data_IF_345405898761
#
_entry.id   IF_345405898761
#
_cell.length_a   1.000
_cell.length_b   1.000
_cell.length_c   1.000
_cell.angle_alpha   90.00
_cell.angle_beta   90.00
_cell.angle_gamma   90.00
#
_symmetry.space_group_name_H-M   'P 1'
#
loop_
_entity.id
_entity.type
_entity.pdbx_description
1 polymer ?
#
# COMPACT_ATOMS: atom_id res chain seq x y z
N UNK A 1 -39.16 -21.63 -24.64
CA UNK A 1 -39.80 -22.28 -23.36
C UNK A 1 -41.72 -21.28 -23.37
N UNK A 2 -42.40 -22.19 -23.11
CA UNK A 2 -43.64 -21.66 -23.32
C UNK A 2 -43.93 -20.25 -22.54
N UNK A 3 -44.92 -19.62 -22.90
CA UNK A 3 -44.99 -18.00 -22.55
C UNK A 3 -45.90 -18.50 -20.93
N UNK A 4 -46.90 -19.36 -20.81
CA UNK A 4 -47.28 -19.50 -19.51
C UNK A 4 -46.25 -20.26 -18.35
N UNK A 5 -45.11 -20.55 -18.77
CA UNK A 5 -44.13 -21.27 -17.96
C UNK A 5 -43.27 -19.92 -16.80
N UNK A 6 -43.10 -19.51 -17.92
CA UNK A 6 -42.44 -17.85 -18.01
C UNK A 6 -43.67 -17.13 -16.70
N UNK A 7 -44.80 -16.39 -17.20
CA UNK A 7 -45.46 -15.83 -16.85
C UNK A 7 -45.49 -16.62 -14.72
N UNK A 8 -45.88 -18.51 -14.63
CA UNK A 8 -45.94 -18.92 -13.77
C UNK A 8 -44.88 -18.59 -12.53
N UNK A 9 -43.60 -18.84 -13.30
CA UNK A 9 -42.27 -18.11 -12.91
C UNK A 9 -42.10 -17.21 -12.48
N UNK A 10 -42.70 -16.08 -12.66
CA UNK A 10 -43.35 -14.52 -12.32
C UNK A 10 -43.94 -14.47 -11.15
N UNK A 11 -44.80 -15.61 -10.98
CA UNK A 11 -45.69 -15.21 -9.43
C UNK A 11 -45.03 -15.86 -8.29
N UNK A 12 -44.17 -16.64 -8.65
CA UNK A 12 -42.69 -17.38 -7.51
C UNK A 12 -42.31 -16.29 -6.28
N UNK A 13 -41.35 -16.99 -5.39
CA UNK A 13 -40.92 -16.78 -4.26
C UNK A 13 -39.71 -15.72 -5.49
N UNK A 14 -39.17 -14.76 -4.67
CA UNK A 14 -38.15 -13.94 -4.80
C UNK A 14 -37.04 -14.58 -5.64
N UNK A 15 -36.60 -14.01 -6.70
CA UNK A 15 -35.53 -15.00 -7.59
C UNK A 15 -34.41 -14.40 -7.93
N UNK A 16 -33.02 -14.97 -7.72
CA UNK A 16 -31.89 -14.32 -7.45
C UNK A 16 -31.46 -13.81 -9.09
N UNK A 17 -30.49 -12.42 -9.14
CA UNK A 17 -30.00 -11.91 -10.29
C UNK A 17 -29.62 -13.06 -11.15
N UNK A 18 -29.57 -13.81 -11.06
CA UNK A 18 -28.85 -14.94 -12.19
C UNK A 18 -30.42 -16.00 -12.68
N UNK A 19 -31.04 -15.80 -11.76
CA UNK A 19 -32.62 -16.57 -11.67
C UNK A 19 -33.46 -15.74 -12.87
N UNK A 20 -33.39 -14.26 -12.12
CA UNK A 20 -33.98 -13.23 -13.22
C UNK A 20 -33.43 -13.19 -14.86
N UNK A 21 -32.07 -13.05 -14.88
CA UNK A 21 -31.24 -12.57 -16.28
C UNK A 21 -31.98 -14.06 -17.17
N UNK A 22 -31.82 -15.11 -16.25
CA UNK A 22 -31.39 -16.48 -17.26
C UNK A 22 -33.30 -16.28 -17.72
N UNK A 23 -34.17 -16.03 -16.81
CA UNK A 23 -35.47 -16.02 -17.20
C UNK A 23 -35.81 -15.19 -18.19
N UNK A 24 -34.99 -13.37 -18.14
CA UNK A 24 -35.02 -12.75 -19.39
C UNK A 24 -34.52 -13.30 -20.55
N UNK A 25 -33.47 -14.24 -21.07
CA UNK A 25 -32.61 -14.48 -21.90
C UNK A 25 -33.68 -15.18 -22.47
N UNK A 26 -34.78 -16.26 -21.81
CA UNK A 26 -35.03 -17.40 -22.23
C UNK A 26 -36.16 -16.78 -22.91
N UNK A 27 -36.71 -15.28 -23.15
CA UNK A 27 -37.55 -14.95 -23.91
C UNK A 27 -37.76 -14.58 -25.45
N UNK A 28 -37.99 -15.32 -25.98
CA UNK A 28 -37.89 -15.26 -27.44
C UNK A 28 -39.33 -14.47 -28.36
N UNK A 29 -38.93 -12.99 -28.13
CA UNK A 29 -40.29 -12.46 -28.90
C UNK A 29 -39.99 -12.63 -30.12
N UNK A 30 -38.89 -12.41 -30.80
CA UNK A 30 -38.53 -12.70 -32.07
C UNK A 30 -38.60 -13.65 -32.59
N UNK A 31 -38.70 -15.30 -31.82
CA UNK A 31 -38.91 -16.09 -32.26
C UNK A 31 -40.77 -15.84 -32.69
N UNK A 32 -41.34 -15.06 -31.52
CA UNK A 32 -42.85 -15.17 -31.54
C UNK A 32 -43.25 -14.37 -32.54
N UNK A 33 -42.77 -13.03 -33.00
CA UNK A 33 -42.36 -12.19 -33.99
C UNK A 33 -42.97 -12.57 -35.51
N UNK A 34 -42.25 -13.54 -35.63
CA UNK A 34 -41.37 -14.13 -36.79
C UNK A 34 -43.03 -15.64 -36.79
N UNK A 35 -43.29 -16.02 -35.74
CA UNK A 35 -44.67 -16.84 -35.73
C UNK A 35 -45.51 -16.20 -36.25
N UNK A 36 -45.68 -14.63 -35.76
CA UNK A 36 -47.01 -14.03 -36.08
C UNK A 36 -47.07 -13.55 -37.46
N UNK A 37 -45.98 -12.76 -38.07
CA UNK A 37 -45.72 -12.39 -39.69
C UNK A 37 -46.12 -13.93 -40.25
N UNK A 38 -45.85 -15.48 -39.96
CA UNK A 38 -45.84 -16.12 -40.60
C UNK A 38 -47.23 -16.68 -41.24
N UNK A 39 -48.35 -17.03 -39.54
CA UNK A 39 -49.56 -16.69 -39.83
C UNK A 39 -50.16 -15.53 -40.81
N UNK A 40 -49.59 -14.63 -40.99
CA UNK A 40 -49.76 -13.18 -41.93
C UNK A 40 -49.81 -13.77 -43.09
N UNK A 41 -48.80 -14.35 -43.35
CA UNK A 41 -48.23 -15.12 -44.67
C UNK A 41 -49.44 -16.25 -44.76
N UNK A 42 -49.74 -16.76 -44.38
CA UNK A 42 -50.47 -18.23 -44.19
C UNK A 42 -52.07 -17.54 -44.70
N UNK A 43 -52.77 -16.24 -44.04
CA UNK A 43 -53.90 -15.73 -44.49
C UNK A 43 -54.36 -15.54 -45.53
N UNK A 44 -52.96 -14.17 -45.88
CA UNK A 44 -52.99 -14.08 -47.22
C UNK A 44 -53.13 -14.94 -48.35
N UNK A 45 -52.87 -16.05 -48.20
CA UNK A 45 -53.32 -17.26 -49.04
C UNK A 45 -54.29 -17.82 -48.48
N UNK A 46 -54.71 -17.68 -47.77
CA UNK A 46 -56.40 -18.40 -47.42
C UNK A 46 -57.25 -17.44 -48.10
N UNK A 47 -57.21 -16.13 -48.06
CA UNK A 47 -57.90 -15.30 -48.15
C UNK A 47 -58.19 -15.68 -50.10
N UNK A 48 -57.17 -15.84 -50.80
CA UNK A 48 -57.12 -16.35 -51.79
C UNK A 48 -57.97 -17.66 -52.56
N UNK A 49 -57.55 -18.63 -51.82
CA UNK A 49 -57.83 -20.01 -52.06
C UNK A 49 -58.62 -20.63 -50.79
N UNK A 50 -59.19 -20.42 -49.83
CA UNK A 50 -59.48 -21.24 -48.52
C UNK A 50 -61.12 -20.83 -48.17
N UNK A 51 -61.30 -21.25 -47.48
CA UNK A 51 -63.42 -21.10 -47.19
C UNK A 51 -62.88 -19.90 -45.99
N UNK A 52 -64.18 -19.72 -45.95
CA UNK A 52 -64.20 -18.44 -44.70
C UNK A 52 -64.30 -19.18 -43.19
N UNK A 53 -64.39 -20.56 -43.22
CA UNK A 53 -63.83 -21.36 -41.89
C UNK A 53 -62.72 -21.24 -41.44
N UNK A 54 -61.73 -21.56 -42.82
CA UNK A 54 -60.35 -21.52 -42.48
C UNK A 54 -59.28 -20.19 -42.30
N UNK A 55 -60.37 -18.90 -42.76
CA UNK A 55 -59.51 -17.49 -42.68
C UNK A 55 -59.48 -17.58 -41.14
N UNK A 56 -61.76 -18.04 -40.59
CA UNK A 56 -61.88 -17.53 -39.05
C UNK A 56 -60.30 -18.35 -37.86
N UNK A 57 -59.95 -19.57 -38.45
CA UNK A 57 -58.95 -20.30 -37.44
C UNK A 57 -57.94 -19.41 -37.87
N UNK A 58 -57.28 -19.37 -38.93
CA UNK A 58 -56.08 -18.16 -38.90
C UNK A 58 -56.67 -16.76 -37.77
N UNK A 59 -57.46 -16.12 -37.99
CA UNK A 59 -57.48 -14.88 -37.43
C UNK A 59 -57.31 -15.23 -36.31
N UNK A 60 -57.85 -16.13 -35.21
CA UNK A 60 -58.06 -16.77 -34.26
C UNK A 60 -56.58 -17.19 -33.52
N UNK A 61 -55.90 -17.72 -34.37
CA UNK A 61 -54.30 -17.98 -34.22
C UNK A 61 -53.49 -16.66 -34.45
N UNK A 62 -53.64 -15.80 -35.09
CA UNK A 62 -53.06 -14.64 -35.15
C UNK A 62 -53.44 -13.45 -33.96
N UNK A 63 -54.43 -13.51 -33.31
CA UNK A 63 -55.59 -12.80 -32.31
C UNK A 63 -54.41 -13.40 -31.09
N UNK A 64 -54.13 -14.75 -30.91
CA UNK A 64 -53.70 -15.60 -29.73
C UNK A 64 -51.83 -15.53 -29.89
N UNK A 65 -51.14 -15.43 -31.37
CA UNK A 65 -49.95 -15.28 -30.86
C UNK A 65 -49.33 -13.60 -31.01
N UNK A 66 -50.51 -12.57 -31.38
CA UNK A 66 -50.21 -11.11 -31.04
C UNK A 66 -50.27 -10.89 -29.09
N UNK A 67 -51.40 -11.57 -28.45
CA UNK A 67 -51.07 -11.78 -27.22
C UNK A 67 -50.63 -11.99 -26.55
N UNK A 68 -49.34 -13.51 -26.92
CA UNK A 68 -48.13 -13.60 -26.43
C UNK A 68 -47.25 -12.93 -26.78
N UNK A 69 -46.83 -12.03 -27.61
CA UNK A 69 -46.29 -11.39 -28.07
C UNK A 69 -46.67 -9.80 -27.18
N UNK A 70 -47.61 -9.81 -27.22
CA UNK A 70 -47.46 -8.24 -25.72
C UNK A 70 -47.64 -8.93 -24.46
N UNK A 71 -47.89 -9.89 -24.04
CA UNK A 71 -47.74 -10.37 -22.76
C UNK A 71 -45.74 -10.90 -22.38
N UNK A 72 -45.22 -11.46 -23.71
CA UNK A 72 -43.94 -11.22 -24.00
C UNK A 72 -43.27 -9.82 -23.54
N UNK A 73 -43.58 -8.68 -24.05
CA UNK A 73 -42.98 -7.53 -23.90
C UNK A 73 -43.31 -7.22 -22.76
N UNK A 74 -44.55 -7.28 -22.12
CA UNK A 74 -44.97 -6.91 -20.58
C UNK A 74 -43.93 -7.87 -19.34
N UNK A 75 -43.91 -8.29 -20.07
CA UNK A 75 -42.79 -9.72 -18.92
C UNK A 75 -41.78 -9.03 -19.23
N UNK A 76 -41.13 -9.07 -20.03
CA UNK A 76 -39.53 -8.64 -20.55
C UNK A 76 -39.37 -7.01 -19.14
N UNK A 77 -40.10 -6.34 -19.49
CA UNK A 77 -40.54 -4.60 -18.75
C UNK A 77 -40.91 -4.99 -17.39
N UNK A 78 -41.14 -5.66 -16.91
CA UNK A 78 -41.30 -6.41 -15.32
C UNK A 78 -40.14 -6.92 -14.79
N UNK A 79 -39.37 -7.72 -15.83
CA UNK A 79 -38.05 -8.67 -15.53
C UNK A 79 -37.33 -8.13 -15.35
N UNK A 80 -36.88 -7.22 -16.43
CA UNK A 80 -35.87 -5.85 -16.20
C UNK A 80 -35.95 -5.20 -14.53
N UNK A 81 -36.87 -4.61 -14.35
CA UNK A 81 -37.45 -3.58 -13.15
C UNK A 81 -36.67 -4.70 -12.46
N UNK A 82 -37.55 -6.12 -12.29
CA UNK A 82 -36.94 -7.09 -10.73
C UNK A 82 -35.64 -7.00 -10.90
N UNK A 83 -35.16 -7.21 -12.27
CA UNK A 83 -33.59 -7.80 -11.95
C UNK A 83 -32.73 -6.19 -11.75
N UNK A 84 -33.02 -4.99 -12.04
CA UNK A 84 -32.35 -3.79 -11.74
C UNK A 84 -32.68 -3.84 -10.13
N UNK A 85 -33.79 -3.72 -9.63
CA UNK A 85 -33.80 -4.14 -8.05
C UNK A 85 -33.50 -4.91 -7.06
N UNK A 86 -33.10 -6.22 -7.81
CA UNK A 86 -32.24 -7.31 -7.12
C UNK A 86 -30.98 -7.36 -7.11
N UNK A 87 -30.33 -6.10 -7.95
CA UNK A 87 -28.92 -6.19 -8.51
C UNK A 87 -29.09 -4.63 -7.62
N UNK A 88 -29.61 -3.82 -7.40
CA UNK A 88 -29.31 -2.79 -5.86
C UNK A 88 -29.06 -3.77 -4.85
N UNK A 89 -30.74 -4.64 -4.51
CA UNK A 89 -30.34 -4.62 -3.40
C UNK A 89 -29.03 -5.71 -2.83
N UNK A 90 -28.45 -6.40 -3.67
CA UNK A 90 -27.83 -7.14 -3.17
C UNK A 90 -25.89 -6.44 -3.82
N UNK A 91 -26.04 -5.43 -4.34
CA UNK A 91 -25.21 -4.37 -3.96
C UNK A 91 -25.01 -3.65 -2.66
N UNK A 92 -26.33 -3.45 -2.49
CA UNK A 92 -26.43 -2.49 -1.30
C UNK A 92 -26.28 -3.79 0.26
N UNK A 93 -26.46 -4.61 -0.39
CA UNK A 93 -26.20 -6.16 1.37
C UNK A 93 -24.56 -6.45 0.75
N UNK A 94 -24.04 -6.17 -0.07
CA UNK A 94 -22.63 -6.52 0.12
C UNK A 94 -22.08 -4.97 0.79
N UNK A 95 -22.17 -3.75 0.27
CA UNK A 95 -21.61 -2.33 0.83
C UNK A 95 -22.38 -2.75 2.31
N UNK A 96 -23.15 -3.08 3.17
CA UNK A 96 -23.37 -3.32 4.18
C UNK A 96 -22.84 -4.14 4.97
N UNK A 97 -22.18 -5.29 4.39
CA UNK A 97 -21.78 -6.15 4.88
C UNK A 97 -19.60 -6.00 5.15
N UNK A 98 -19.75 -5.25 4.46
CA UNK A 98 -18.34 -4.57 4.38
C UNK A 98 -18.02 -3.47 4.97
N UNK A 99 -19.15 -2.63 5.28
CA UNK A 99 -19.10 -1.40 6.59
C UNK A 99 -19.13 -2.35 7.46
N UNK A 100 -19.78 -3.08 7.85
CA UNK A 100 -20.23 -3.98 9.31
C UNK A 100 -18.99 -4.62 9.65
N UNK A 101 -18.04 -5.36 8.56
CA UNK A 101 -17.29 -6.04 9.13
C UNK A 101 -15.80 -4.89 9.44
N UNK A 102 -15.48 -3.77 8.54
CA UNK A 102 -14.72 -2.57 8.75
C UNK A 102 -15.23 -2.31 10.28
N UNK A 103 -16.56 -1.94 10.53
CA UNK A 103 -17.35 -1.20 12.15
C UNK A 103 -16.35 -2.35 13.20
N UNK A 104 -16.33 -3.67 12.76
CA UNK A 104 -16.20 -4.41 13.98
C UNK A 104 -14.92 -4.54 14.31
N UNK A 105 -13.91 -4.43 12.87
CA UNK A 105 -12.41 -4.57 13.18
C UNK A 105 -12.09 -2.98 13.69
N UNK A 106 -13.00 -2.04 13.78
CA UNK A 106 -12.24 -0.51 14.39
C UNK A 106 -12.78 -0.77 15.67
N UNK A 107 -13.56 -1.23 15.87
CA UNK A 107 -14.21 -1.05 17.19
C UNK A 107 -13.27 -2.24 18.22
N UNK A 108 -12.98 -3.37 18.06
CA UNK A 108 -12.04 -4.60 18.27
C UNK A 108 -10.63 -3.86 18.37
N UNK A 109 -10.35 -3.02 17.66
CA UNK A 109 -8.75 -2.54 17.81
C UNK A 109 -9.12 -1.10 18.46
N UNK A 110 -9.82 -0.38 18.73
CA UNK A 110 -10.15 0.80 19.60
C UNK A 110 -10.23 0.26 21.00
N UNK A 111 -10.57 -1.31 21.32
CA UNK A 111 -10.94 -1.46 22.50
C UNK A 111 -9.78 -2.45 23.31
N UNK A 112 -8.93 -2.70 21.65
CA UNK A 112 -7.26 -3.23 22.11
C UNK A 112 -6.47 -2.34 22.63
N UNK A 113 -6.39 -1.20 21.45
CA UNK A 113 -6.09 -0.25 22.33
C UNK A 113 -6.05 0.90 23.40
N UNK A 114 -7.33 0.47 23.79
CA UNK A 114 -7.82 1.61 25.50
C UNK A 114 -6.89 0.36 26.40
N UNK A 115 -7.30 -0.98 26.27
CA UNK A 115 -6.76 -1.53 27.08
C UNK A 115 -5.06 -1.81 27.22
N UNK A 116 -4.49 -2.01 26.54
CA UNK A 116 -3.11 -2.22 26.26
C UNK A 116 -2.04 -1.30 26.23
N UNK A 117 -2.36 -0.13 24.97
CA UNK A 117 -1.46 1.02 25.33
C UNK A 117 -1.47 1.72 26.47
N UNK A 118 -1.95 1.95 27.95
CA UNK A 118 -1.79 2.40 28.79
C UNK A 118 -0.44 1.85 29.57
N UNK A 119 -0.70 0.37 29.72
CA UNK A 119 0.19 0.05 30.36
C UNK A 119 1.51 -0.61 29.47
N UNK A 120 1.27 -0.47 28.10
CA UNK A 120 2.54 -0.67 27.43
C UNK A 120 3.59 0.50 27.70
N UNK A 121 2.90 1.77 27.25
CA UNK A 121 3.76 3.59 27.62
C UNK A 121 3.66 3.04 29.08
N UNK A 122 3.51 2.69 29.94
CA UNK A 122 3.47 2.82 31.08
C UNK A 122 4.92 1.90 31.43
N UNK A 123 5.29 0.44 30.99
CA UNK A 123 6.50 -0.16 30.84
C UNK A 123 7.33 0.44 30.21
N UNK A 124 7.61 1.18 29.25
CA UNK A 124 8.13 1.30 28.62
C UNK A 124 9.14 2.88 29.41
N UNK A 125 7.91 3.44 29.46
CA UNK A 125 8.42 4.89 31.28
C UNK A 125 9.24 4.29 32.40
N UNK A 126 8.93 2.97 32.47
CA UNK A 126 9.58 1.88 33.51
C UNK A 126 10.93 1.71 33.27
N UNK A 127 11.15 1.41 31.71
CA UNK A 127 12.41 1.02 31.35
C UNK A 127 13.25 2.59 31.66
N UNK A 128 12.53 3.47 30.28
CA UNK A 128 13.25 4.73 30.91
C UNK A 128 14.00 5.21 32.07
N UNK A 129 12.57 5.14 32.97
CA UNK A 129 13.59 5.67 34.33
C UNK A 129 14.82 4.30 35.17
N UNK A 130 14.77 3.58 34.71
CA UNK A 130 15.80 2.34 35.09
C UNK A 130 17.25 2.99 34.35
N UNK A 131 17.05 3.22 33.17
CA UNK A 131 18.26 3.19 32.41
C UNK A 131 18.83 4.59 33.00
N UNK A 132 17.32 5.60 32.78
CA UNK A 132 18.26 7.27 33.34
C UNK A 132 18.81 7.25 34.81
N UNK A 133 18.29 6.24 35.89
CA UNK A 133 18.91 6.13 37.59
C UNK A 133 20.49 5.33 37.55
N UNK A 134 20.29 4.59 36.43
CA UNK A 134 21.92 3.48 36.04
C UNK A 134 22.62 4.70 35.73
N UNK A 135 22.31 5.45 34.68
CA UNK A 135 23.27 6.44 34.12
C UNK A 135 23.53 7.51 34.83
N UNK A 136 22.68 7.92 35.93
CA UNK A 136 23.18 9.18 37.00
C UNK A 136 24.10 8.22 38.32
N UNK A 137 23.88 7.03 38.68
CA UNK A 137 24.70 6.21 39.31
C UNK A 137 26.07 6.02 38.64
N UNK A 138 26.24 5.56 37.27
CA UNK A 138 27.18 5.48 36.71
C UNK A 138 27.89 6.87 36.59
N UNK A 139 27.31 7.88 36.42
CA UNK A 139 27.95 9.44 36.17
C UNK A 139 28.90 9.49 37.68
N UNK A 140 27.85 9.31 38.47
CA UNK A 140 28.42 9.85 39.92
C UNK A 140 29.61 8.28 40.82
N UNK A 141 29.67 7.68 39.99
CA UNK A 141 30.76 6.50 40.49
C UNK A 141 32.17 6.87 39.33
N UNK A 142 32.03 7.06 38.15
CA UNK A 142 32.74 7.63 37.10
C UNK A 142 33.48 9.18 37.99
N UNK A 143 32.67 10.11 38.69
CA UNK A 143 33.33 11.28 39.72
C UNK A 143 34.53 10.79 40.18
N UNK A 144 34.14 9.77 41.18
CA UNK A 144 34.74 9.47 42.44
C UNK A 144 35.22 8.30 41.99
N UNK A 145 35.89 8.09 40.35
CA UNK A 145 37.14 7.01 40.02
C UNK A 145 38.47 6.79 40.78
N UNK A 146 38.23 5.74 41.09
CA UNK A 146 39.59 5.44 41.93
C UNK A 146 40.71 5.61 40.59
N UNK A 147 41.82 5.87 40.42
CA UNK A 147 43.28 6.57 39.52
C UNK A 147 43.25 4.99 38.77
N UNK A 148 43.42 3.71 39.08
CA UNK A 148 43.26 2.65 38.51
C UNK A 148 42.72 2.33 37.77
N UNK A 149 41.07 2.38 37.75
CA UNK A 149 40.01 2.17 37.36
C UNK A 149 39.22 2.41 36.12
N UNK A 150 39.13 1.92 34.98
CA UNK A 150 38.24 2.63 34.04
C UNK A 150 36.95 2.98 34.26
N UNK A 151 36.58 4.42 33.25
CA UNK A 151 35.45 4.76 33.92
C UNK A 151 34.16 4.06 32.83
N UNK A 152 33.27 3.99 33.98
CA UNK A 152 32.41 3.09 33.46
C UNK A 152 31.15 3.65 32.77
N UNK A 153 30.85 2.70 31.28
CA UNK A 153 29.62 3.19 30.41
C UNK A 153 28.49 2.99 30.87
N UNK A 154 27.58 4.71 30.00
CA UNK A 154 26.28 4.43 29.98
C UNK A 154 25.70 3.44 29.94
N UNK A 155 24.86 2.26 30.75
CA UNK A 155 23.98 1.24 30.37
C UNK A 155 23.24 1.00 29.09
N UNK A 156 22.97 1.66 28.77
CA UNK A 156 22.23 2.32 27.12
C UNK A 156 23.26 1.49 26.22
N UNK A 157 24.37 2.11 25.89
CA UNK A 157 25.63 2.45 25.38
C UNK A 157 26.02 0.82 25.14
N UNK A 158 26.27 0.04 26.76
CA UNK A 158 26.69 -1.23 26.80
C UNK A 158 26.23 -2.50 26.05
N UNK A 159 24.38 -1.69 26.15
CA UNK A 159 23.92 -2.81 25.60
C UNK A 159 23.79 -2.23 23.73
N UNK A 160 23.69 -1.87 23.44
CA UNK A 160 22.85 -0.89 22.13
C UNK A 160 24.11 -0.14 21.15
N UNK A 161 25.22 0.15 21.32
CA UNK A 161 26.05 0.44 21.05
C UNK A 161 27.19 -0.87 20.50
N UNK A 162 27.00 -0.84 18.59
CA UNK A 162 27.59 -1.87 17.57
C UNK A 162 29.29 -0.82 18.13
N UNK A 163 30.61 -1.43 18.50
CA UNK A 163 31.73 -1.03 18.55
C UNK A 163 32.28 -0.55 16.89
N UNK A 164 32.79 0.24 17.00
CA UNK A 164 33.55 0.07 15.50
C UNK A 164 34.55 -1.06 15.15
N UNK A 165 34.60 -1.84 13.86
CA UNK A 165 35.39 -2.72 13.83
C UNK A 165 37.05 -1.89 13.75
N UNK A 166 38.00 -2.14 13.93
CA UNK A 166 39.45 -1.84 13.29
C UNK A 166 39.49 -2.38 12.38
N UNK A 167 40.34 -1.51 10.89
CA UNK A 167 40.73 -1.97 9.76
C UNK A 167 41.77 -3.07 10.06
N UNK A 168 41.45 -4.29 9.25
CA UNK A 168 41.87 -5.55 9.67
C UNK A 168 42.25 -5.49 8.16
N UNK A 169 43.58 -6.04 7.88
CA UNK A 169 45.02 -6.07 6.80
C UNK A 169 44.90 -7.55 6.45
N UNK A 170 43.96 -8.05 5.62
CA UNK A 170 44.13 -9.71 5.13
C UNK A 170 45.35 -10.23 4.57
N UNK A 171 45.70 -9.94 3.74
CA UNK A 171 47.02 -9.88 3.03
C UNK A 171 47.54 -8.69 2.28
N UNK A 172 49.01 -8.23 1.99
CA UNK A 172 49.80 -7.56 1.57
C UNK A 172 50.60 -8.50 0.75
N UNK A 173 50.66 -8.12 -0.79
CA UNK A 173 51.11 -8.48 -1.46
C UNK A 173 51.45 -7.48 -2.48
N UNK A 174 53.34 -7.50 -2.99
CA UNK A 174 53.64 -7.09 -3.68
C UNK A 174 53.04 -7.46 -5.40
N UNK A 175 52.93 -6.53 -6.62
CA UNK A 175 52.52 -7.23 -7.65
C UNK A 175 53.22 -6.15 -8.74
N UNK A 176 53.29 -6.70 -9.69
CA UNK A 176 53.38 -6.04 -10.97
C UNK A 176 52.85 -5.91 -11.78
N UNK A 177 51.90 -4.71 -12.22
CA UNK A 177 51.34 -4.59 -12.84
C UNK A 177 51.28 -3.65 -14.18
N UNK A 178 50.84 -3.46 -15.41
CA UNK A 178 50.71 -2.60 -16.48
C UNK A 178 49.69 -1.85 -16.21
N UNK A 179 50.52 -0.34 -15.86
CA UNK A 179 49.76 0.48 -16.07
C UNK A 179 49.84 1.62 -17.50
N UNK A 180 48.97 2.82 -18.08
CA UNK A 180 49.38 3.45 -18.66
C UNK A 180 50.42 4.06 -18.60
N UNK A 181 51.25 4.36 -19.74
CA UNK A 181 52.90 4.66 -19.57
C UNK A 181 52.50 6.45 -19.09
N UNK A 182 53.21 6.75 -18.36
CA UNK A 182 53.62 7.84 -17.86
C UNK A 182 51.91 8.07 -17.01
N UNK A 183 51.49 7.38 -16.27
CA UNK A 183 49.97 7.50 -15.20
C UNK A 183 50.61 6.56 -14.21
N UNK A 184 49.55 6.43 -13.47
CA UNK A 184 49.28 5.42 -12.28
C UNK A 184 48.32 4.58 -12.92
N UNK A 185 47.55 5.21 -13.60
CA UNK A 185 46.21 4.50 -14.05
C UNK A 185 46.31 2.93 -14.36
N UNK A 186 46.01 2.29 -13.85
CA UNK A 186 46.16 0.56 -13.76
C UNK A 186 45.23 0.46 -15.45
N UNK A 187 46.26 -0.76 -16.07
CA UNK A 187 45.69 -0.57 -17.61
C UNK A 187 44.76 -1.76 -17.20
N UNK A 188 43.84 -2.08 -18.47
CA UNK A 188 42.14 -2.64 -17.89
C UNK A 188 42.16 -4.03 -17.42
N UNK A 189 41.97 -4.64 -15.98
CA UNK A 189 42.66 -6.04 -16.09
C UNK A 189 42.53 -7.41 -17.02
N UNK A 190 41.39 -7.47 -17.56
CA UNK A 190 41.33 -8.38 -18.55
C UNK A 190 42.39 -7.88 -19.84
N UNK A 191 42.84 -6.99 -19.53
CA UNK A 191 44.16 -6.83 -21.05
C UNK A 191 45.80 -6.96 -20.18
N UNK A 192 46.01 -7.04 -19.01
CA UNK A 192 47.01 -7.60 -18.36
C UNK A 192 47.92 -8.71 -19.14
N UNK A 193 47.20 -10.08 -19.48
CA UNK A 193 47.73 -10.58 -19.99
C UNK A 193 48.38 -10.78 -21.39
N UNK A 194 47.26 -9.66 -21.90
CA UNK A 194 48.26 -9.15 -23.48
C UNK A 194 49.34 -8.14 -23.73
N UNK A 195 49.16 -7.08 -22.38
CA UNK A 195 50.55 -6.62 -22.21
C UNK A 195 52.10 -7.73 -21.65
N UNK A 196 51.70 -9.10 -20.90
CA UNK A 196 52.71 -9.82 -20.46
C UNK A 196 52.93 -10.56 -21.55
N UNK A 197 52.06 -10.96 -22.82
CA UNK A 197 52.48 -11.62 -23.68
C UNK A 197 53.51 -10.80 -24.71
N UNK A 198 53.22 -9.39 -24.99
CA UNK A 198 54.08 -8.74 -25.82
C UNK A 198 55.15 -8.58 -25.09
N UNK A 199 55.41 -8.23 -23.46
CA UNK A 199 56.47 -7.83 -23.17
C UNK A 199 57.56 -9.38 -23.78
N UNK A 200 56.96 -10.48 -22.95
CA UNK A 200 58.04 -11.91 -23.49
C UNK A 200 58.34 -11.70 -25.06
N UNK A 201 57.40 -11.32 -25.80
CA UNK A 201 57.76 -11.13 -27.16
C UNK A 201 58.89 -10.03 -27.47
N UNK A 202 59.04 -9.08 -27.08
CA UNK A 202 59.67 -8.13 -26.84
C UNK A 202 61.21 -8.75 -26.36
N UNK A 203 60.80 -9.21 -25.51
CA UNK A 203 62.46 -9.75 -24.50
C UNK A 203 62.88 -11.02 -25.70
N UNK A 204 62.23 -11.86 -26.12
CA UNK A 204 62.21 -12.89 -27.41
C UNK A 204 63.53 -12.55 -28.46
N UNK A 205 62.65 -11.28 -28.74
CA UNK A 205 62.70 -10.35 -30.28
C UNK A 205 64.18 -9.47 -30.08
N UNK A 206 64.01 -8.43 -28.75
CA UNK A 206 64.73 -7.41 -29.08
C UNK A 206 65.79 -7.65 -27.94
N UNK A 207 66.74 -8.42 -27.28
CA UNK A 207 67.26 -8.70 -25.79
C UNK A 207 67.39 -7.73 -24.87
N UNK A 208 65.75 -7.60 -24.91
CA UNK A 208 65.10 -7.05 -23.43
C UNK A 208 63.64 -5.71 -23.88
N UNK A 209 63.60 -5.59 -23.09
CA UNK A 209 62.62 -4.45 -22.95
C UNK A 209 63.17 -2.79 -23.83
N UNK A 210 62.18 -2.05 -24.03
CA UNK A 210 63.00 -0.99 -24.14
C UNK A 210 63.42 0.21 -23.45
N UNK A 211 64.86 0.81 -23.46
CA UNK A 211 65.03 1.35 -22.54
C UNK A 211 64.21 2.69 -21.40
N UNK A 212 63.30 2.66 -22.18
CA UNK A 212 61.90 3.46 -21.33
C UNK A 212 61.11 2.79 -20.92
N UNK A 213 61.13 1.28 -21.06
CA UNK A 213 60.09 0.49 -20.20
C UNK A 213 58.92 0.04 -20.61
N UNK A 214 58.66 1.01 -21.67
CA UNK A 214 57.27 1.30 -22.46
C UNK A 214 57.12 0.42 -23.46
N UNK A 215 55.91 -0.34 -23.61
CA UNK A 215 55.23 -1.56 -24.81
C UNK A 215 54.04 -1.05 -25.04
N UNK A 216 53.92 -1.13 -26.41
CA UNK A 216 53.02 -0.72 -27.31
C UNK A 216 51.87 -2.15 -27.22
N UNK A 217 51.20 -2.01 -26.74
CA UNK A 217 49.90 -3.04 -27.16
C UNK A 217 48.63 -2.51 -27.96
N UNK A 218 48.18 -3.97 -28.27
CA UNK A 218 46.92 -3.35 -29.58
C UNK A 218 46.11 -2.39 -29.71
N UNK A 219 45.81 -1.71 -30.30
CA UNK A 219 44.99 -0.31 -30.50
C UNK A 219 45.53 0.61 -29.62
N UNK A 220 47.03 0.82 -29.85
CA UNK A 220 47.62 2.01 -29.50
C UNK A 220 48.03 2.54 -28.78
N UNK A 221 47.49 1.52 -27.63
CA UNK A 221 48.41 1.80 -26.08
C UNK A 221 49.63 1.54 -25.66
N UNK A 222 49.99 2.56 -24.66
CA UNK A 222 51.25 2.82 -24.37
C UNK A 222 51.42 2.62 -22.94
N UNK A 223 52.05 1.37 -22.52
CA UNK A 223 51.73 0.75 -21.24
C UNK A 223 53.47 1.07 -20.71
N UNK A 224 53.46 0.84 -19.66
CA UNK A 224 54.57 0.58 -18.37
C UNK A 224 54.80 -0.27 -17.12
N UNK A 225 54.71 -1.56 -16.85
CA UNK A 225 55.41 -2.46 -15.55
C UNK A 225 55.68 -1.57 -14.49
N UNK A 226 54.33 -1.42 -13.79
CA UNK A 226 54.80 -0.34 -12.59
C UNK A 226 54.41 -1.63 -11.06
N UNK A 227 55.26 -1.21 -9.77
CA UNK A 227 55.43 -2.03 -8.44
C UNK A 227 54.25 -1.81 -7.94
N UNK A 228 52.90 -2.30 -7.05
CA UNK A 228 51.81 -1.96 -6.43
C UNK A 228 51.86 -2.97 -5.29
N UNK A 229 51.50 -2.39 -4.51
CA UNK A 229 51.12 -3.05 -3.00
C UNK A 229 49.51 -3.43 -3.03
N UNK A 230 48.96 -4.70 -3.54
CA UNK A 230 48.04 -4.96 -3.33
C UNK A 230 47.42 -5.49 -2.04
N UNK A 231 46.95 -4.48 -1.11
CA UNK A 231 46.62 -5.16 -0.10
C UNK A 231 44.99 -5.20 -0.18
N UNK A 232 44.38 -6.60 0.48
CA UNK A 232 43.30 -6.59 0.78
C UNK A 232 42.75 -6.55 2.33
N UNK A 233 42.06 -5.87 3.04
CA UNK A 233 41.34 -5.79 4.32
C UNK A 233 40.10 -5.80 4.14
N UNK A 234 39.57 -5.82 5.28
CA UNK A 234 38.28 -5.48 6.02
C UNK A 234 38.45 -3.82 6.32
N UNK A 235 37.21 -2.79 5.84
CA UNK A 235 37.62 -1.76 5.68
C UNK A 235 37.35 -0.99 7.56
N UNK A 236 37.83 -0.41 7.88
CA UNK A 236 37.52 0.11 9.78
C UNK A 236 36.20 0.39 9.69
N UNK A 237 34.78 0.51 10.41
CA UNK A 237 33.41 0.47 10.14
C UNK A 237 33.59 1.76 11.88
N UNK A 238 32.93 2.97 11.54
CA UNK A 238 32.63 3.74 12.62
C UNK A 238 32.00 3.34 14.11
N UNK A 239 31.75 3.21 15.26
CA UNK A 239 30.88 3.02 16.09
C UNK A 239 29.50 3.38 15.06
N UNK A 240 28.38 2.62 15.15
CA UNK A 240 26.98 3.25 14.64
C UNK A 240 26.49 3.76 15.98
N UNK A 241 26.44 5.39 15.53
CA UNK A 241 25.30 6.30 17.35
C UNK A 241 23.95 5.27 16.83
N UNK A 242 23.45 5.33 17.65
CA UNK A 242 22.14 5.20 18.58
C UNK A 242 21.30 6.31 18.96
N UNK A 243 19.94 6.31 18.39
CA UNK A 243 19.20 7.12 19.20
C UNK A 243 19.04 6.46 20.62
N UNK A 244 18.80 7.71 22.13
CA UNK A 244 18.71 6.84 23.16
C UNK A 244 16.86 6.49 23.19
N UNK A 245 16.78 5.50 24.17
CA UNK A 245 15.14 5.05 24.35
C UNK A 245 14.56 6.13 24.79
N UNK A 246 15.03 7.16 25.48
CA UNK A 246 14.22 8.35 25.68
C UNK A 246 13.72 9.38 24.70
N UNK A 247 14.10 8.84 23.57
CA UNK A 247 14.08 10.08 22.18
C UNK A 247 12.61 9.06 21.76
N UNK A 248 12.03 8.27 22.34
CA UNK A 248 10.95 7.42 21.67
C UNK A 248 9.56 8.58 22.43
N UNK A 249 8.54 8.63 21.66
CA UNK A 249 7.90 9.62 22.10
C UNK A 249 6.27 8.55 22.55
N UNK A 250 5.59 8.81 23.56
CA UNK A 250 4.84 7.92 23.95
C UNK A 250 3.24 9.09 24.18
N UNK A 251 2.28 9.34 23.70
CA UNK A 251 1.06 10.67 23.50
C UNK A 251 0.18 10.17 24.66
N UNK A 252 -0.37 10.67 24.96
CA UNK A 252 -1.81 10.28 25.88
C UNK A 252 -2.58 9.66 24.58
N UNK A 253 -3.61 8.79 25.39
CA UNK A 253 -4.48 7.84 24.41
C UNK A 253 -5.36 8.48 23.63
N UNK A 254 -6.27 9.85 24.70
CA UNK A 254 -7.37 10.40 24.39
C UNK A 254 -6.26 11.83 23.63
N UNK A 255 -7.65 12.32 23.30
CA UNK A 255 -7.35 14.24 23.12
C UNK A 255 -7.57 15.05 24.33
N UNK A 256 -6.46 15.05 24.90
CA UNK A 256 -6.26 16.25 26.02
C UNK A 256 -5.39 15.25 27.48
N UNK A 257 -5.05 14.31 27.12
CA UNK A 257 -4.42 13.29 27.84
C UNK A 257 -3.11 13.95 27.77
N UNK A 258 -2.49 14.05 28.97
CA UNK A 258 -1.09 14.16 29.33
C UNK A 258 -0.53 13.06 28.51
N UNK A 259 0.53 13.39 27.79
CA UNK A 259 1.73 11.92 27.61
C UNK A 259 2.34 11.15 27.89
N UNK A 260 2.14 10.10 28.22
CA UNK A 260 3.20 9.02 29.07
C UNK A 260 4.66 9.31 29.12
N UNK A 261 5.39 9.87 27.97
CA UNK A 261 6.18 10.20 27.58
C UNK A 261 6.62 11.42 26.52
N UNK A 262 7.12 12.27 26.63
CA UNK A 262 7.65 13.22 25.71
C UNK A 262 8.92 14.32 26.00
N UNK A 263 10.08 13.58 25.10
CA UNK A 263 11.32 14.49 25.06
C UNK A 263 11.27 15.96 24.86
N UNK A 264 10.24 16.51 24.08
CA UNK A 264 10.25 18.00 23.42
C UNK A 264 10.37 19.25 24.32
N UNK A 265 9.79 18.59 25.93
CA UNK A 265 10.33 19.47 26.93
C UNK A 265 11.35 19.63 27.44
N UNK A 266 12.53 18.43 27.01
CA UNK A 266 13.61 18.28 27.90
C UNK A 266 14.56 18.03 27.14
N UNK A 267 15.79 18.68 27.14
CA UNK A 267 17.23 18.03 26.43
C UNK A 267 17.64 16.45 26.93
N UNK A 268 17.08 15.55 26.17
CA UNK A 268 17.54 13.73 26.18
C UNK A 268 18.94 13.86 26.42
N UNK A 269 19.47 14.63 26.39
CA UNK A 269 20.97 14.78 27.06
C UNK A 269 21.24 14.60 28.37
N UNK A 270 20.85 14.35 29.08
CA UNK A 270 20.80 14.07 30.84
C UNK A 270 20.19 13.59 31.03
N UNK A 271 20.60 12.83 31.60
CA UNK A 271 19.26 11.10 32.61
C UNK A 271 19.08 12.14 33.45
N UNK A 272 19.08 13.22 34.15
CA UNK A 272 18.98 13.91 35.46
C UNK A 272 17.43 14.79 34.59
N UNK A 273 18.00 15.53 33.61
CA UNK A 273 16.55 16.04 33.35
C UNK A 273 15.51 15.05 32.74
N UNK A 274 15.95 13.28 32.22
CA UNK A 274 14.67 12.32 32.12
C UNK A 274 14.21 12.58 33.43
N UNK A 275 14.48 12.18 34.54
CA UNK A 275 13.90 11.94 35.71
C UNK A 275 13.05 13.49 36.02
N UNK A 276 13.69 14.18 35.90
CA UNK A 276 12.98 15.77 36.09
C UNK A 276 11.76 15.58 35.80
N UNK A 277 11.77 15.66 34.31
CA UNK A 277 10.72 15.08 33.30
C UNK A 277 9.58 13.98 33.74
N UNK A 278 9.93 13.08 34.15
CA UNK A 278 9.20 12.00 33.96
C UNK A 278 8.33 12.26 35.68
N UNK A 279 9.13 12.57 36.95
CA UNK A 279 8.57 13.20 38.26
C UNK A 279 7.31 14.60 37.46
N UNK A 280 7.43 15.02 36.78
CA UNK A 280 6.99 16.33 36.27
C UNK A 280 5.63 16.03 35.55
N UNK A 281 5.87 14.86 34.42
CA UNK A 281 5.02 14.08 34.09
C UNK A 281 3.90 13.35 35.10
N UNK A 282 4.09 12.54 35.66
CA UNK A 282 3.57 12.08 37.06
C UNK A 282 2.21 13.13 37.62
N UNK A 283 2.74 14.10 37.59
CA UNK A 283 1.76 15.31 38.68
C UNK A 283 1.10 15.76 37.46
N UNK A 284 1.13 15.49 36.10
CA UNK A 284 -0.21 16.03 35.15
C UNK A 284 -1.72 15.30 34.78
N UNK A 285 -2.35 16.18 35.08
CA UNK A 285 -3.74 15.45 34.91
C UNK A 285 -3.87 15.67 33.52
N UNK A 286 -5.48 14.62 33.21
CA UNK A 286 -6.05 14.55 31.49
C UNK A 286 -6.39 16.14 32.01
N UNK A 287 -6.52 16.51 30.92
CA UNK A 287 -7.56 17.60 30.37
C UNK A 287 -8.97 17.43 30.52
N UNK A 288 -10.16 17.83 31.36
CA UNK A 288 -11.34 17.72 31.19
C UNK A 288 -11.65 17.57 29.55
N UNK A 289 -12.64 16.52 29.15
CA UNK A 289 -13.14 16.04 28.47
C UNK A 289 -13.81 17.58 27.33
N UNK A 290 -13.09 17.88 26.02
CA UNK A 290 -13.96 18.90 25.79
C UNK A 290 -15.41 18.78 25.67
N UNK A 291 -16.15 19.70 26.30
CA UNK A 291 -17.98 20.00 26.54
C UNK A 291 -18.33 19.69 25.17
N UNK A 292 -19.15 18.57 24.38
CA UNK A 292 -20.11 18.95 23.27
C UNK A 292 -19.71 20.05 22.52
N UNK A 293 -19.63 20.52 21.73
CA UNK A 293 -19.65 22.26 21.49
C UNK A 293 -21.27 22.21 21.18
N UNK A 294 -21.78 23.38 21.99
CA UNK A 294 -23.11 23.81 22.10
C UNK A 294 -23.31 23.71 20.63
N UNK A 295 -24.51 23.61 20.31
CA UNK A 295 -25.28 23.05 18.97
C UNK A 295 -25.49 24.75 18.67
N UNK A 296 -24.56 25.11 17.40
CA UNK A 296 -24.84 26.47 16.85
C UNK A 296 -26.21 26.13 15.77
N UNK A 297 -27.22 26.78 16.35
CA UNK A 297 -27.86 27.18 15.11
C UNK A 297 -27.52 28.04 14.08
N UNK A 298 -27.13 27.88 13.34
CA UNK A 298 -27.36 28.89 11.82
C UNK A 298 -28.64 28.68 11.47
N UNK A 299 -29.21 29.87 11.17
CA UNK A 299 -30.64 30.22 10.58
C UNK A 299 -30.01 30.50 8.84
N UNK A 300 -29.40 29.62 7.97
CA UNK A 300 -29.86 30.01 6.31
C UNK A 300 -30.60 29.90 5.71
N UNK A 301 -30.63 32.19 5.55
CA UNK A 301 -32.14 32.00 4.37
C UNK A 301 -32.24 31.27 3.20
N UNK A 302 -33.24 30.30 2.55
CA UNK A 302 -33.53 30.40 1.50
C UNK A 302 -33.93 31.36 0.35
N UNK A 303 -33.29 31.44 -0.44
CA UNK A 303 -33.59 32.79 -1.56
C UNK A 303 -34.61 32.18 -1.95
N UNK A 304 -35.76 32.98 -1.63
CA UNK A 304 -37.29 32.55 -2.97
C UNK A 304 -36.72 33.51 -4.35
N UNK A 305 -37.11 32.10 -5.06
CA UNK A 305 -36.67 32.67 -6.57
C UNK A 305 -37.72 33.84 -6.46
N UNK A 306 -36.86 34.55 -7.52
CA UNK A 306 -37.62 35.89 -8.03
C UNK A 306 -38.03 35.54 -9.40
N UNK A 307 -39.20 34.61 -9.23
CA UNK A 307 -40.27 34.83 -10.45
C UNK A 307 -41.39 34.39 -10.10
N UNK A 308 -41.96 35.93 -9.79
CA UNK A 308 -43.71 36.01 -10.34
C UNK A 308 -43.42 37.69 -10.53
N UNK A 309 -43.19 38.57 -11.11
CA UNK A 309 -43.73 40.24 -11.22
C UNK A 309 -43.60 41.17 -12.43
N UNK A 310 -43.76 40.33 -13.51
CA UNK A 310 -43.63 41.05 -14.83
C UNK A 310 -44.95 40.36 -15.45
N UNK A 311 -46.19 40.38 -14.80
CA UNK A 311 -47.05 40.67 -15.75
C UNK A 311 -47.84 41.28 -15.11
N UNK A 312 -47.96 42.96 -15.04
CA UNK A 312 -48.93 44.17 -15.49
C UNK A 312 -48.49 45.17 -15.57
N UNK A 313 -48.40 45.96 -16.82
CA UNK A 313 -48.36 47.21 -16.63
C UNK A 313 -48.89 47.18 -18.24
N UNK A 314 -50.28 47.97 -18.16
CA UNK A 314 -50.50 48.21 -19.51
C UNK A 314 -50.10 49.52 -19.61
#
# INVERSE_FOLDING_TARGET
MNMQAILKSMRGQPKTVEQLQATLDALDIEGLEAAAENLEVERRRVLLDGTDKDLEAIEAKIASANRDIERAYAAKTELTKRLEAAKAAATESELRARYDAAKAKADAAGQKLQREYPELAKRLVSLIRTLAEADVAVEEANRQLPADAPPLLPAEIVVRRRPGTNEKIISEKEVSLWCHANSWDLFAENRQAEADAREKEHAANWNGLPPDGIIHVNGGHRVQKRRFLRRTYIPSSGAIPHSPLASIELPGLVGGDPPFWDQHRVGIYSSRSILARLQELATLKPAPPAEAGQPVVELIPIAEDARNNSEEAA
#
